data_IF_067711387235
#
_entry.id   IF_067711387235
#
_cell.length_a   1.000
_cell.length_b   1.000
_cell.length_c   1.000
_cell.angle_alpha   90.00
_cell.angle_beta   90.00
_cell.angle_gamma   90.00
#
_symmetry.space_group_name_H-M   'P 1'
#
loop_
_entity.id
_entity.type
_entity.pdbx_description
1 polymer ?
#
# COMPACT_ATOMS: atom_id res chain seq x y z
N UNK A 1 51.08 16.29 12.69
CA UNK A 1 50.09 16.53 13.01
C UNK A 1 49.43 16.99 11.38
N UNK A 2 48.11 16.86 11.20
CA UNK A 2 47.43 15.70 10.56
C UNK A 2 47.04 15.65 9.25
N UNK A 3 46.11 14.47 9.29
CA UNK A 3 45.96 14.02 7.97
C UNK A 3 44.53 15.00 7.56
N UNK A 4 44.94 15.48 6.71
CA UNK A 4 42.89 15.72 6.12
C UNK A 4 42.42 14.76 5.33
N UNK A 5 42.20 13.58 6.02
CA UNK A 5 40.71 12.97 5.61
C UNK A 5 39.58 13.43 5.59
N UNK A 6 39.00 13.95 4.78
CA UNK A 6 37.03 14.53 4.98
C UNK A 6 36.24 13.69 3.45
N UNK A 7 35.87 12.58 3.17
CA UNK A 7 34.93 12.20 2.10
C UNK A 7 33.78 13.38 2.40
N UNK A 8 33.49 13.94 0.88
CA UNK A 8 32.69 14.51 0.60
C UNK A 8 31.70 13.85 -0.27
N UNK A 9 30.66 13.17 0.24
CA UNK A 9 29.75 12.46 0.10
C UNK A 9 28.72 12.91 -1.17
N UNK A 10 28.68 12.14 -2.20
CA UNK A 10 27.97 12.28 -2.87
C UNK A 10 26.65 12.38 -2.57
N UNK A 11 25.65 13.60 -2.93
CA UNK A 11 24.39 13.69 -2.64
C UNK A 11 23.94 12.99 -3.79
N UNK A 12 23.42 11.87 -4.14
CA UNK A 12 22.45 10.90 -4.81
C UNK A 12 21.22 11.32 -4.50
N UNK A 13 19.91 11.10 -5.43
CA UNK A 13 19.05 12.22 -5.65
C UNK A 13 18.06 12.09 -4.77
N UNK A 14 17.44 13.40 -4.42
CA UNK A 14 16.45 13.45 -3.62
C UNK A 14 15.49 12.84 -4.33
N UNK A 15 14.26 11.63 -3.58
CA UNK A 15 13.52 11.07 -4.15
C UNK A 15 12.47 11.94 -4.51
N UNK A 16 11.89 11.54 -5.95
CA UNK A 16 10.66 12.51 -6.56
C UNK A 16 9.36 12.45 -5.24
N UNK A 17 9.57 13.61 -4.76
CA UNK A 17 8.51 14.04 -4.17
C UNK A 17 7.42 15.25 -5.28
N UNK A 18 6.55 13.98 -5.74
CA UNK A 18 5.89 14.40 -7.02
C UNK A 18 4.65 13.15 -7.60
N UNK A 19 4.59 12.71 -7.24
CA UNK A 19 3.34 11.48 -7.38
C UNK A 19 1.99 12.47 -7.28
N UNK A 20 1.85 12.80 -8.43
CA UNK A 20 1.09 13.53 -8.88
C UNK A 20 -0.12 12.60 -9.22
N UNK A 21 -1.10 12.25 -8.07
CA UNK A 21 -1.76 10.81 -8.35
C UNK A 21 -2.90 11.96 -9.19
N UNK A 22 -3.20 11.81 -10.79
CA UNK A 22 -4.50 11.53 -11.16
C UNK A 22 -5.84 11.30 -10.78
N UNK A 23 -6.15 12.15 -9.92
CA UNK A 23 -7.71 11.81 -9.30
C UNK A 23 -8.11 10.31 -9.57
N UNK A 24 -7.00 9.39 -8.60
CA UNK A 24 -7.30 7.94 -8.34
C UNK A 24 -8.26 7.96 -7.61
N UNK A 25 -9.41 6.98 -8.38
CA UNK A 25 -10.56 6.33 -7.72
C UNK A 25 -10.46 5.58 -7.08
N UNK A 26 -10.81 6.05 -5.85
CA UNK A 26 -10.73 5.32 -4.50
C UNK A 26 -11.74 4.17 -4.74
N UNK A 27 -11.11 3.16 -4.31
CA UNK A 27 -12.21 2.11 -4.60
C UNK A 27 -12.69 1.60 -3.18
N UNK A 28 -13.92 1.67 -2.27
CA UNK A 28 -13.69 0.94 -0.67
C UNK A 28 -13.89 -0.74 -1.23
N UNK A 29 -13.48 -1.05 -0.07
CA UNK A 29 -12.89 -2.60 -0.24
C UNK A 29 -13.52 -3.04 1.26
N UNK A 30 -14.33 -4.09 1.65
CA UNK A 30 -14.80 -4.17 3.24
C UNK A 30 -13.59 -6.06 2.95
N UNK A 31 -14.15 -6.78 3.74
CA UNK A 31 -13.58 -8.02 3.95
C UNK A 31 -14.58 -9.01 4.83
N UNK A 32 -15.61 -9.92 4.52
CA UNK A 32 -16.05 -10.59 5.64
C UNK A 32 -16.40 -12.08 6.14
N UNK A 33 -14.77 -12.41 5.58
CA UNK A 33 -14.56 -14.19 5.73
C UNK A 33 -13.72 -14.02 6.54
N UNK A 34 -13.26 -14.60 7.81
CA UNK A 34 -11.79 -14.96 8.48
C UNK A 34 -11.50 -14.01 9.96
N UNK A 35 -10.81 -13.68 10.62
CA UNK A 35 -10.46 -13.26 11.79
C UNK A 35 -11.34 -11.63 11.38
N UNK A 36 -11.26 -11.19 12.72
CA UNK A 36 -11.55 -9.56 12.57
C UNK A 36 -10.55 -8.57 12.40
N UNK A 37 -9.37 -9.38 12.16
CA UNK A 37 -8.03 -8.16 11.81
C UNK A 37 -7.72 -9.01 10.71
N UNK A 38 -7.01 -8.52 10.04
CA UNK A 38 -5.56 -9.35 9.37
C UNK A 38 -4.91 -7.98 8.29
N UNK A 39 -3.63 -8.52 8.48
CA UNK A 39 -2.73 -7.95 7.35
C UNK A 39 -2.86 -8.42 6.31
N UNK A 40 -3.04 -7.53 5.15
CA UNK A 40 -3.54 -8.02 3.92
C UNK A 40 -2.61 -6.91 3.07
N UNK A 41 -2.12 -7.47 1.85
CA UNK A 41 -1.74 -6.31 1.09
C UNK A 41 -0.54 -5.37 1.85
N UNK A 42 -0.06 -4.96 2.84
CA UNK A 42 0.94 -4.25 3.43
C UNK A 42 -0.08 -3.26 4.24
N UNK A 43 -1.42 -3.74 4.27
CA UNK A 43 -2.39 -2.79 5.20
C UNK A 43 -2.91 -3.68 6.40
N UNK A 44 -3.01 -3.19 7.25
CA UNK A 44 -4.14 -3.92 8.39
C UNK A 44 -5.47 -3.78 8.40
N UNK A 45 -6.19 -4.86 7.93
CA UNK A 45 -7.74 -4.39 7.37
C UNK A 45 -8.72 -4.65 8.72
N UNK A 46 -10.04 -4.52 9.12
CA UNK A 46 -10.76 -4.58 9.89
C UNK A 46 -11.76 -5.59 9.36
N UNK A 47 -12.67 -6.75 10.09
CA UNK A 47 -13.76 -7.27 9.26
C UNK A 47 -14.75 -6.17 9.55
N UNK A 48 -15.24 -6.32 8.65
CA UNK A 48 -16.73 -5.74 8.01
C UNK A 48 -16.57 -4.10 8.00
N UNK A 49 -15.33 -3.74 7.99
CA UNK A 49 -15.01 -2.47 7.92
C UNK A 49 -14.36 -2.22 6.27
N UNK A 50 -14.84 -0.91 5.58
CA UNK A 50 -14.62 -0.37 4.73
C UNK A 50 -13.43 0.36 4.68
N UNK A 51 -12.42 0.06 3.63
CA UNK A 51 -11.00 0.52 3.80
C UNK A 51 -11.12 1.13 2.26
N UNK A 52 -10.48 2.50 2.10
CA UNK A 52 -9.84 2.99 0.59
C UNK A 52 -8.35 2.75 -0.19
N UNK A 53 -9.10 1.85 -0.76
CA UNK A 53 -7.60 1.45 -1.84
C UNK A 53 -7.57 2.32 -3.19
N UNK A 54 -6.45 2.23 -3.72
CA UNK A 54 -6.34 2.84 -5.15
C UNK A 54 -6.73 1.44 -5.99
N UNK A 55 -7.39 1.93 -7.30
CA UNK A 55 -7.75 1.12 -8.22
C UNK A 55 -7.05 0.02 -9.15
N UNK A 56 -5.16 0.39 -8.74
CA UNK A 56 -4.27 -0.53 -9.09
C UNK A 56 -3.91 -1.21 -7.68
N UNK A 57 -4.35 -0.83 -6.45
CA UNK A 57 -4.45 -1.75 -5.28
C UNK A 57 -5.27 -2.80 -5.39
N UNK A 58 -6.35 -2.40 -5.82
CA UNK A 58 -7.49 -3.36 -5.62
C UNK A 58 -7.66 -4.65 -6.76
N UNK A 59 -6.81 -4.33 -7.89
CA UNK A 59 -6.40 -5.02 -9.08
C UNK A 59 -5.24 -6.29 -8.90
N UNK A 60 -4.26 -5.37 -7.73
CA UNK A 60 -3.21 -6.14 -7.49
C UNK A 60 -3.40 -7.75 -6.41
N UNK A 61 -4.66 -6.49 -5.49
CA UNK A 61 -4.94 -7.72 -3.91
C UNK A 61 -5.90 -8.68 -4.98
N UNK A 62 -6.45 -8.34 -5.84
CA UNK A 62 -7.73 -9.89 -6.77
C UNK A 62 -6.55 -10.36 -7.32
N UNK A 63 -5.31 -10.39 -7.79
CA UNK A 63 -3.98 -11.39 -8.31
C UNK A 63 -4.17 -12.19 -7.05
N UNK A 64 -3.91 -11.72 -5.79
CA UNK A 64 -3.30 -12.73 -4.93
C UNK A 64 -3.77 -14.52 -4.77
N UNK A 65 -3.65 -15.13 -4.59
CA UNK A 65 -3.78 -16.67 -4.45
C UNK A 65 -4.89 -16.67 -3.06
N UNK A 66 -4.42 -16.04 -1.90
CA UNK A 66 -5.11 -15.38 -0.63
C UNK A 66 -6.31 -14.62 -0.52
N UNK A 67 -6.44 -13.76 -1.76
CA UNK A 67 -7.86 -13.01 -1.81
C UNK A 67 -9.04 -13.79 -1.65
N UNK A 68 -9.28 -14.87 -2.16
CA UNK A 68 -10.59 -15.14 -1.97
C UNK A 68 -11.06 -16.09 -0.41
N UNK A 69 -9.98 -16.47 0.24
CA UNK A 69 -10.13 -16.89 1.76
C UNK A 69 -10.55 -15.59 2.69
N UNK A 70 -10.69 -14.46 2.10
CA UNK A 70 -11.35 -13.50 3.28
C UNK A 70 -12.37 -12.66 2.27
N UNK A 71 -12.87 -13.35 1.33
CA UNK A 71 -13.90 -12.71 0.62
C UNK A 71 -14.10 -11.06 0.99
N UNK A 72 -13.18 -10.28 -0.17
CA UNK A 72 -12.92 -9.35 -0.53
C UNK A 72 -13.84 -8.34 -1.17
N UNK A 73 -14.98 -7.66 -0.89
CA UNK A 73 -16.12 -6.98 -2.02
C UNK A 73 -15.70 -5.79 -1.80
N UNK A 74 -15.64 -4.96 -3.00
CA UNK A 74 -16.18 -3.51 -3.59
C UNK A 74 -17.43 -3.03 -2.78
N UNK A 75 -16.90 -2.26 -1.88
CA UNK A 75 -18.09 -1.26 -1.20
C UNK A 75 -18.77 -0.18 -2.53
N UNK A 76 -20.38 0.27 -2.32
CA UNK A 76 -20.47 1.23 -3.01
C UNK A 76 -21.17 2.28 -2.35
#
# INVERSE_FOLDING_TARGET
MAKKNSPLLNPLPQADEGTNVKGDHLILVAYHAGPEEIGFFGKVWQRDSAQSVTADEWAAMRLRGDFDEFNFIEEK
#
